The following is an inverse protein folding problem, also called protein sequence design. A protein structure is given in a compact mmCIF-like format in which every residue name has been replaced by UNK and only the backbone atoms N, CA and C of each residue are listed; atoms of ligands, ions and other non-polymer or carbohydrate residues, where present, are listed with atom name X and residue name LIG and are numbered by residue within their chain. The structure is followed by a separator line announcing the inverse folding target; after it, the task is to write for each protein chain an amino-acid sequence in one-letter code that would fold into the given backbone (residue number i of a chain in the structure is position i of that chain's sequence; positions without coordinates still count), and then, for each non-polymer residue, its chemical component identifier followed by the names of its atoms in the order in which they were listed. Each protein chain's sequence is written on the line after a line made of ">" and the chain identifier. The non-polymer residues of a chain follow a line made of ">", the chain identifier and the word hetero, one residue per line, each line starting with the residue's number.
data_IF_926848387852
#
_entry.id   IF_926848387852
#
_cell.length_a   1.000
_cell.length_b   1.000
_cell.length_c   1.000
_cell.angle_alpha   90.00
_cell.angle_beta   90.00
_cell.angle_gamma   90.00
#
_symmetry.space_group_name_H-M   'P 1'
#
loop_
_entity.id
_entity.type
_entity.pdbx_description
1 polymer ?
#
# COMPACT_ATOMS: atom_id res chain seq x y z
N UNK A 1 12.09 -2.64 -8.57
CA UNK A 1 11.12 -1.99 -9.49
C UNK A 1 10.83 -0.73 -8.44
N UNK A 2 10.93 0.27 -9.16
CA UNK A 2 11.19 1.81 -8.61
C UNK A 2 10.14 2.24 -7.82
N UNK A 3 8.94 2.09 -8.23
CA UNK A 3 7.65 2.15 -7.66
C UNK A 3 7.78 2.00 -5.90
N UNK A 4 7.98 0.82 -5.65
CA UNK A 4 8.77 -0.04 -4.60
C UNK A 4 9.31 0.99 -3.72
N UNK A 5 10.51 1.13 -3.93
CA UNK A 5 12.04 1.74 -3.55
C UNK A 5 11.45 3.03 -2.98
N UNK A 6 10.89 3.79 -4.00
CA UNK A 6 10.18 4.97 -3.73
C UNK A 6 8.60 5.40 -2.70
N UNK A 7 7.95 3.91 -2.64
CA UNK A 7 7.26 4.34 -1.30
C UNK A 7 8.27 3.95 0.09
N UNK A 8 8.69 2.72 -0.08
CA UNK A 8 9.77 3.21 1.30
C UNK A 8 10.64 3.98 1.79
N UNK A 9 10.59 4.95 0.59
CA UNK A 9 11.82 5.91 0.83
C UNK A 9 11.05 7.01 1.44
N UNK A 10 9.82 7.37 0.88
CA UNK A 10 8.68 7.86 1.82
C UNK A 10 7.63 7.96 3.28
N UNK A 11 7.93 6.57 3.48
CA UNK A 11 7.73 6.04 4.56
C UNK A 11 8.71 5.66 5.76
N UNK A 12 9.81 6.14 5.39
CA UNK A 12 11.43 5.75 5.99
C UNK A 12 11.31 4.76 6.20
N UNK A 13 12.54 3.76 7.05
CA UNK A 13 12.91 2.38 6.69
C UNK A 13 12.10 1.89 8.30
N UNK A 14 11.02 2.66 8.87
CA UNK A 14 10.84 2.22 9.59
C UNK A 14 8.78 1.89 10.34
N UNK A 15 8.33 1.36 9.16
CA UNK A 15 6.88 1.53 9.12
C UNK A 15 6.89 -0.62 9.07
N UNK A 16 5.43 -0.73 9.82
CA UNK A 16 4.56 -1.98 9.93
C UNK A 16 3.25 -1.95 8.86
N UNK A 17 3.44 -3.13 8.37
CA UNK A 17 2.40 -3.37 7.22
C UNK A 17 0.99 -4.00 7.76
N UNK A 18 -0.15 -3.88 7.12
CA UNK A 18 -0.90 -4.66 7.29
C UNK A 18 -2.12 -5.04 5.76
N UNK A 19 -2.20 -6.48 5.74
CA UNK A 19 -2.52 -6.96 4.65
C UNK A 19 -3.61 -7.41 4.81
N UNK A 20 -4.64 -6.42 3.85
CA UNK A 20 -6.24 -7.02 4.16
C UNK A 20 -7.06 -7.70 3.23
N UNK A 21 -7.29 -8.83 3.36
CA UNK A 21 -8.50 -9.44 2.07
C UNK A 21 -9.42 -9.79 2.62
N UNK A 22 -10.06 -8.65 3.48
CA UNK A 22 -11.60 -9.49 4.49
C UNK A 22 -12.26 -8.21 4.34
N UNK A 23 -13.70 -8.22 4.21
CA UNK A 23 -14.65 -7.49 4.35
C UNK A 23 -15.25 -7.31 5.80
N UNK A 24 -15.02 -7.10 6.81
CA UNK A 24 -15.43 -7.30 8.32
C UNK A 24 -14.97 -6.37 9.50
N UNK A 25 -15.74 -6.07 10.33
CA UNK A 25 -15.07 -5.63 11.69
C UNK A 25 -13.85 -6.18 12.35
N UNK A 26 -13.63 -7.52 12.36
CA UNK A 26 -12.87 -8.16 13.32
C UNK A 26 -11.16 -7.50 13.37
N UNK A 27 -11.37 -6.77 11.28
CA UNK A 27 -9.92 -5.94 11.28
C UNK A 27 -8.88 -5.02 12.20
N UNK A 28 -10.02 -4.32 13.16
CA UNK A 28 -9.86 -3.45 13.60
C UNK A 28 -9.05 -3.62 15.08
N UNK A 29 -9.38 -4.17 16.15
CA UNK A 29 -9.04 -5.08 17.17
C UNK A 29 -7.81 -5.66 17.25
N UNK A 30 -7.85 -6.74 15.97
CA UNK A 30 -6.37 -7.10 15.45
C UNK A 30 -5.16 -6.32 15.15
N UNK A 31 -5.66 -5.35 14.33
CA UNK A 31 -4.15 -4.30 13.78
C UNK A 31 -3.96 -3.51 15.01
N UNK A 32 -4.80 -3.12 15.62
CA UNK A 32 -4.86 -1.72 16.75
C UNK A 32 -3.77 -2.94 18.34
N UNK A 33 -4.00 -4.22 18.26
CA UNK A 33 -3.42 -5.14 19.29
C UNK A 33 -1.93 -5.22 18.69
N UNK A 34 -1.58 -5.07 17.60
CA UNK A 34 -0.19 -5.77 16.88
C UNK A 34 0.54 -4.28 16.15
N UNK A 35 0.03 -3.47 16.18
CA UNK A 35 0.76 -1.74 15.65
C UNK A 35 0.58 -1.11 16.43
N UNK A 36 2.07 -0.56 17.20
CA UNK A 36 2.29 1.00 18.14
C UNK A 36 1.68 1.69 17.60
N UNK A 37 1.05 2.69 18.32
CA UNK A 37 0.58 3.89 18.13
C UNK A 37 1.82 4.95 17.70
N UNK A 38 1.61 5.78 17.00
CA UNK A 38 2.20 6.44 16.54
C UNK A 38 3.34 6.09 15.48
N UNK A 39 3.38 4.67 14.88
CA UNK A 39 4.17 4.36 13.92
C UNK A 39 3.32 4.83 12.79
N UNK A 40 3.97 4.09 11.36
CA UNK A 40 3.78 4.27 10.20
C UNK A 40 3.56 2.77 9.61
N UNK A 41 2.05 2.86 9.14
CA UNK A 41 1.77 1.83 8.59
C UNK A 41 0.71 1.79 7.41
N UNK A 42 1.70 0.75 6.33
CA UNK A 42 1.13 0.76 4.92
C UNK A 42 0.13 -0.62 5.17
N UNK A 43 -1.02 0.21 4.50
CA UNK A 43 -2.59 -1.03 4.43
C UNK A 43 -2.17 -1.65 3.16
N UNK A 44 -1.97 -2.83 2.55
CA UNK A 44 -2.29 -3.38 1.36
C UNK A 44 -3.42 -4.19 1.49
N UNK A 45 -3.93 -4.29 0.22
CA UNK A 45 -4.99 -4.91 -0.38
C UNK A 45 -6.06 -4.46 -0.87
N UNK A 46 -6.86 -4.94 -1.81
CA UNK A 46 -8.08 -4.66 -2.18
C UNK A 46 -9.40 -4.36 -1.19
N UNK A 47 -10.35 -3.40 -1.71
CA UNK A 47 -11.68 -2.80 -0.39
C UNK A 47 -11.27 -2.80 0.69
N UNK A 48 -9.95 -1.64 1.12
CA UNK A 48 -9.74 -1.03 2.25
C UNK A 48 -11.46 0.13 2.50
N UNK A 49 -12.11 -0.42 3.69
CA UNK A 49 -13.20 0.57 3.98
C UNK A 49 -11.94 1.94 4.38
N UNK A 50 -13.35 2.91 3.93
CA UNK A 50 -12.72 4.32 4.17
C UNK A 50 -12.67 4.02 6.29
N UNK A 51 -14.29 3.58 6.57
CA UNK A 51 -14.11 3.25 8.39
C UNK A 51 -13.55 3.25 8.92
N UNK A 52 -12.42 2.42 8.28
CA UNK A 52 -11.25 1.19 8.62
C UNK A 52 -10.04 2.11 8.74
N UNK A 53 -10.09 2.96 8.16
CA UNK A 53 -8.72 3.36 7.29
C UNK A 53 -8.95 4.79 7.98
N UNK A 54 -10.34 5.74 8.32
CA UNK A 54 -10.41 6.51 9.59
C UNK A 54 -9.93 6.15 10.92
N UNK A 55 -10.40 5.10 11.46
CA UNK A 55 -10.06 4.76 12.48
C UNK A 55 -8.72 4.47 12.99
N UNK A 56 -7.89 3.67 11.95
CA UNK A 56 -6.34 3.27 12.18
C UNK A 56 -5.32 4.73 12.06
N UNK A 57 -6.00 5.82 11.32
CA UNK A 57 -5.71 7.20 11.49
C UNK A 57 -5.71 7.96 12.65
N UNK A 58 -6.19 7.58 13.67
CA UNK A 58 -6.67 8.28 14.73
C UNK A 58 -5.51 7.91 15.45
N UNK A 59 -4.89 6.54 15.57
CA UNK A 59 -3.71 5.98 16.26
C UNK A 59 -2.42 5.87 15.78
N UNK A 60 -2.13 5.82 14.14
CA UNK A 60 -1.00 5.80 13.33
C UNK A 60 -0.96 6.86 12.18
N UNK A 61 0.27 6.94 10.93
CA UNK A 61 0.19 7.32 9.79
C UNK A 61 0.16 6.00 9.03
N UNK A 62 -1.34 6.45 8.66
CA UNK A 62 -1.91 5.17 7.82
C UNK A 62 -1.21 5.63 6.42
N UNK A 63 -0.56 4.54 5.35
CA UNK A 63 -0.22 4.91 3.99
C UNK A 63 -0.84 3.37 3.42
N UNK A 64 -1.51 3.99 1.65
CA UNK A 64 -1.72 3.30 1.13
C UNK A 64 -1.46 3.09 -0.20
N UNK A 65 -1.89 2.31 -1.47
CA UNK A 65 -1.08 2.35 -2.71
C UNK A 65 -1.47 3.74 -3.86
N UNK A 66 -2.68 3.84 -3.53
CA UNK A 66 -3.52 5.40 -4.05
C UNK A 66 -3.22 6.83 -3.33
N UNK A 67 -2.56 6.66 -2.43
CA UNK A 67 -1.44 8.13 -1.66
C UNK A 67 -0.63 8.20 -2.52
N UNK A 68 -0.06 7.06 -3.65
CA UNK A 68 1.63 7.06 -3.83
C UNK A 68 0.97 7.12 -5.75
N UNK A 69 0.30 7.51 -5.82
CA UNK A 69 -0.64 7.49 -7.34
C UNK A 69 0.22 8.34 -8.33
N UNK A 70 1.38 9.54 -7.88
CA UNK A 70 2.48 10.30 -8.54
C UNK A 70 3.61 9.31 -9.07
N UNK A 71 3.45 7.76 -8.73
CA UNK A 71 4.49 7.30 -8.91
C UNK A 71 4.19 5.85 -9.96
N UNK A 72 2.84 6.15 -10.51
CA UNK A 72 2.34 5.31 -11.24
C UNK A 72 1.33 5.57 -12.19
N UNK A 73 0.69 6.64 -11.80
CA UNK A 73 0.04 7.07 -12.42
C UNK A 73 -0.02 7.64 -13.64
N UNK A 74 -0.99 8.32 -14.42
CA UNK A 74 -0.54 8.90 -15.84
C UNK A 74 0.12 10.07 -15.39
N UNK A 75 1.36 10.67 -16.80
CA UNK A 75 2.45 11.23 -16.76
C UNK A 75 3.32 10.59 -15.36
N UNK A 76 3.25 9.58 -14.68
CA UNK A 76 4.65 9.10 -13.81
C UNK A 76 5.80 8.51 -15.11
N UNK A 77 6.69 8.94 -13.76
CA UNK A 77 7.73 8.11 -15.12
C UNK A 77 8.08 7.19 -15.13
N UNK A 78 6.96 6.35 -14.30
CA UNK A 78 6.66 4.84 -14.54
C UNK A 78 5.79 4.63 -15.61
N UNK A 79 5.09 5.21 -15.90
CA UNK A 79 3.92 5.24 -17.29
C UNK A 79 4.54 5.79 -18.34
N UNK A 80 5.38 6.68 -18.40
CA UNK A 80 6.44 7.30 -19.83
C UNK A 80 7.63 6.41 -19.99
N UNK A 81 7.88 5.69 -18.99
CA UNK A 81 8.85 4.95 -19.25
C UNK A 81 8.19 3.12 -19.92
N UNK A 82 7.16 3.24 -19.68
CA UNK A 82 6.18 1.75 -19.98
C UNK A 82 6.24 2.27 -20.95
N UNK A 83 5.02 3.00 -21.15
CA UNK A 83 4.97 3.66 -22.55
C UNK A 83 5.84 3.42 -23.38
N UNK A 84 7.02 4.23 -23.55
CA UNK A 84 8.24 3.99 -24.32
C UNK A 84 8.46 2.84 -24.53
N UNK A 85 8.69 2.01 -23.34
CA UNK A 85 9.36 0.59 -23.41
C UNK A 85 8.02 -0.21 -25.02
N UNK A 86 7.07 -0.03 -24.20
CA UNK A 86 6.06 -0.68 -25.45
C UNK A 86 5.39 0.20 -26.50
N UNK A 87 6.45 0.34 -27.31
CA UNK A 87 6.11 1.22 -28.79
C UNK A 87 5.18 2.41 -28.94
N UNK A 88 5.35 3.45 -27.49
CA UNK A 88 4.36 4.19 -27.69
C UNK A 88 2.81 4.09 -27.21
N UNK A 89 2.49 2.87 -27.00
CA UNK A 89 1.10 2.18 -26.51
C UNK A 89 1.25 2.13 -24.76
N UNK A 90 0.32 3.06 -24.51
CA UNK A 90 0.08 2.90 -22.84
C UNK A 90 -0.07 1.56 -21.96
N UNK A 91 0.59 1.79 -20.61
CA UNK A 91 0.70 0.50 -20.18
C UNK A 91 -0.30 0.63 -18.61
N UNK A 92 -1.67 0.38 -18.79
CA UNK A 92 -2.19 0.53 -17.03
C UNK A 92 -1.63 -0.13 -16.19
N UNK A 93 -1.46 0.84 -14.94
CA UNK A 93 -1.50 -0.10 -13.94
C UNK A 93 -2.25 -0.53 -12.84
N UNK A 94 -2.80 -1.60 -13.80
CA UNK A 94 -4.17 -2.53 -13.58
C UNK A 94 -4.06 -3.28 -12.67
N UNK A 95 -5.11 -3.66 -11.90
CA UNK A 95 -5.45 -4.77 -10.38
C UNK A 95 -3.90 -5.52 -10.25
N UNK A 96 -3.74 -5.96 -10.96
CA UNK A 96 -2.57 -7.25 -11.47
C UNK A 96 -1.42 -6.27 -10.87
N UNK A 97 -0.94 -5.38 -11.52
CA UNK A 97 0.36 -4.57 -10.98
C UNK A 97 0.21 -4.14 -9.50
N UNK A 98 -1.06 -3.66 -9.37
CA UNK A 98 -1.76 -3.06 -8.08
C UNK A 98 -0.97 -4.27 -6.80
N UNK A 99 -1.63 -5.23 -7.24
CA UNK A 99 -1.44 -6.44 -6.30
C UNK A 99 0.20 -6.89 -5.69
N UNK A 100 1.16 -6.95 -6.97
CA UNK A 100 2.41 -7.26 -7.04
C UNK A 100 3.01 -6.11 -6.42
N UNK A 101 2.37 -4.54 -6.31
CA UNK A 101 3.35 -3.48 -5.25
C UNK A 101 2.73 -4.00 -4.03
N UNK A 102 1.37 -3.88 -4.09
CA UNK A 102 1.29 -4.00 -1.95
C UNK A 102 1.99 -5.39 -1.54
N UNK A 103 1.68 -6.54 -2.28
CA UNK A 103 2.45 -7.37 -1.65
C UNK A 103 4.16 -7.00 -1.45
N UNK A 104 4.67 -6.61 -2.65
CA UNK A 104 5.90 -6.19 -2.27
C UNK A 104 6.66 -4.99 -1.32
N UNK A 105 5.47 -4.39 -0.95
CA UNK A 105 5.27 -3.03 0.20
C UNK A 105 5.04 -4.07 1.44
N UNK A 106 4.31 -4.56 1.46
CA UNK A 106 3.72 -5.54 2.61
C UNK A 106 5.09 -6.19 3.14
N UNK A 107 6.06 -7.13 2.22
CA UNK A 107 6.69 -8.11 2.50
C UNK A 107 7.68 -7.26 3.64
N UNK A 108 7.90 -5.56 3.24
CA UNK A 108 8.91 -4.84 3.55
C UNK A 108 8.76 -4.35 5.44
N UNK A 109 7.71 -4.40 5.26
CA UNK A 109 6.88 -3.41 6.82
C UNK A 109 8.14 -4.27 7.75
N UNK A 110 8.32 -4.05 8.98
CA UNK A 110 8.71 -4.41 10.12
C UNK A 110 7.85 -5.79 11.01
N UNK A 111 6.66 -5.31 11.36
CA UNK A 111 5.82 -6.01 11.72
C UNK A 111 5.21 -6.11 10.77
N UNK A 112 4.39 -7.57 10.06
CA UNK A 112 3.73 -7.51 9.51
C UNK A 112 2.29 -8.20 10.09
N UNK A 113 1.30 -8.02 9.86
CA UNK A 113 -0.41 -8.15 9.91
C UNK A 113 -0.82 -8.83 8.69
N UNK A 114 -1.60 -10.21 8.67
CA UNK A 114 -2.17 -10.69 7.49
C UNK A 114 -3.53 -10.99 7.93
N UNK A 115 -4.32 -10.30 8.12
CA UNK A 115 -5.57 -10.21 8.10
C UNK A 115 -6.82 -11.20 6.84
N UNK A 116 -6.17 -12.09 6.79
CA UNK A 116 -6.86 -13.21 6.12
C UNK A 116 -8.60 -14.02 6.75
N UNK A 117 -9.20 -14.36 5.73
CA UNK A 117 -10.41 -15.16 6.21
C UNK A 117 -10.60 -16.10 7.09
#
# INVERSE_FOLDING_TARGET
>A
MHIVDDILSRMQPDFDSVHIDAKGEDLRQRVEEVLGGGRQVYVAGVGVNRALLESLKEKCIVHYLDEFEDLWGTDSKWFLEMKRLNGGVPVEFDGYMRDVVDREVFLKGKKKVEVLR
#
